data_IF_184216400258
#
_entry.id   IF_184216400258
#
_cell.length_a   1.000
_cell.length_b   1.000
_cell.length_c   1.000
_cell.angle_alpha   90.00
_cell.angle_beta   90.00
_cell.angle_gamma   90.00
#
_symmetry.space_group_name_H-M   'P 1'
#
loop_
_entity.id
_entity.type
_entity.pdbx_description
1 polymer ?
#
# COMPACT_ATOMS: atom_id res chain seq x y z
N UNK A 1 -37.35 -1.93 20.46
CA UNK A 1 -36.22 -2.92 21.49
C UNK A 1 -34.90 -2.42 20.50
N UNK A 2 -34.98 -1.19 21.38
CA UNK A 2 -32.82 -1.42 20.56
C UNK A 2 -32.41 -0.78 22.44
N UNK A 3 -31.79 -2.47 22.12
CA UNK A 3 -30.53 -2.49 23.57
C UNK A 3 -30.25 -3.66 23.34
N UNK A 4 -28.63 -3.79 22.53
CA UNK A 4 -28.31 -5.42 23.05
C UNK A 4 -26.64 -5.20 22.17
N UNK A 5 -25.38 -4.56 22.99
CA UNK A 5 -24.59 -4.37 22.40
C UNK A 5 -23.46 -3.32 21.69
N UNK A 6 -23.85 -2.22 22.52
CA UNK A 6 -23.56 -1.07 22.35
C UNK A 6 -22.26 -1.10 23.37
N UNK A 7 -21.27 -2.05 23.13
CA UNK A 7 -20.21 -1.70 24.41
C UNK A 7 -19.50 -0.12 23.84
N UNK A 8 -19.80 0.50 25.11
CA UNK A 8 -18.98 1.83 25.02
C UNK A 8 -17.73 1.79 26.20
N UNK A 9 -16.53 2.34 25.44
CA UNK A 9 -15.50 1.38 26.19
C UNK A 9 -14.28 0.90 25.44
N UNK A 10 -13.43 0.89 24.80
CA UNK A 10 -11.94 1.69 25.06
C UNK A 10 -11.40 1.89 23.92
N UNK A 11 -10.55 3.16 24.17
CA UNK A 11 -9.96 3.68 23.12
C UNK A 11 -9.03 2.56 21.63
N UNK A 12 -9.61 2.45 20.48
CA UNK A 12 -9.04 1.33 20.01
C UNK A 12 -7.70 1.83 19.89
N UNK A 13 -6.98 0.34 20.89
CA UNK A 13 -5.56 0.04 20.42
C UNK A 13 -5.82 -0.14 18.77
N UNK A 14 -5.24 0.78 17.83
CA UNK A 14 -5.01 0.27 16.51
C UNK A 14 -4.52 -1.13 16.12
N UNK A 15 -4.98 -2.11 16.09
CA UNK A 15 -4.59 -3.01 15.06
C UNK A 15 -3.39 -2.98 14.61
N UNK A 16 -1.89 -2.37 15.07
CA UNK A 16 -0.81 -1.90 13.65
C UNK A 16 -0.66 -3.39 13.38
N UNK A 17 -0.65 -3.97 11.70
CA UNK A 17 -0.42 -4.91 11.28
C UNK A 17 0.80 -4.48 10.41
N UNK A 18 1.75 -5.40 10.24
CA UNK A 18 2.84 -4.92 8.55
C UNK A 18 2.23 -4.60 7.50
N UNK A 19 2.52 -3.68 6.76
CA UNK A 19 2.72 -3.81 5.46
C UNK A 19 3.83 -3.02 5.04
N UNK A 20 3.46 -3.53 3.49
CA UNK A 20 4.58 -2.33 2.75
C UNK A 20 3.91 -0.57 2.26
N UNK A 21 5.51 0.05 2.25
CA UNK A 21 4.59 1.17 2.09
C UNK A 21 6.07 1.67 0.82
N UNK A 22 5.23 2.47 -0.45
CA UNK A 22 6.55 3.05 -0.78
C UNK A 22 6.90 4.64 -0.77
N UNK A 23 8.01 4.72 -0.13
CA UNK A 23 8.68 6.36 0.10
C UNK A 23 8.59 7.01 -0.79
N UNK A 24 7.62 7.92 -0.81
CA UNK A 24 7.91 8.94 -2.22
C UNK A 24 9.37 9.81 -2.23
N UNK A 25 9.60 9.95 -1.54
CA UNK A 25 10.77 11.29 -1.41
C UNK A 25 12.13 10.05 -2.27
N UNK A 26 12.33 9.10 -1.74
CA UNK A 26 13.46 7.97 -1.89
C UNK A 26 13.32 7.50 -3.13
N UNK A 27 11.85 7.19 -4.01
CA UNK A 27 11.37 6.08 -4.72
C UNK A 27 11.50 4.73 -4.01
N UNK A 28 11.51 3.92 -3.08
CA UNK A 28 12.10 2.86 -2.60
C UNK A 28 10.40 2.08 -1.86
N UNK A 29 10.79 0.76 -1.40
CA UNK A 29 9.91 0.16 -1.16
C UNK A 29 9.97 -0.51 0.46
N UNK A 30 9.32 0.22 1.50
CA UNK A 30 9.86 -0.13 3.14
C UNK A 30 8.84 -0.85 3.60
N UNK A 31 9.27 -2.09 4.84
CA UNK A 31 8.69 -2.49 5.22
C UNK A 31 7.89 -1.05 6.45
N UNK A 32 6.31 -1.14 6.59
CA UNK A 32 6.21 -0.02 7.65
C UNK A 32 5.61 -1.25 8.41
N UNK A 33 4.31 -0.14 9.33
CA UNK A 33 3.27 -0.68 9.72
C UNK A 33 1.69 0.04 9.41
N UNK A 34 0.35 0.16 9.65
CA UNK A 34 -0.62 0.71 9.48
C UNK A 34 -0.76 2.11 10.97
N UNK A 35 0.35 1.86 11.31
CA UNK A 35 0.63 3.60 12.66
C UNK A 35 1.15 4.84 11.23
N UNK A 36 1.33 4.30 10.44
CA UNK A 36 2.10 5.27 9.57
C UNK A 36 1.38 6.24 9.06
N UNK A 37 1.65 7.72 8.96
CA UNK A 37 0.92 8.08 7.87
C UNK A 37 1.05 7.97 5.99
N UNK A 38 -0.11 7.63 6.06
CA UNK A 38 0.04 7.08 4.03
C UNK A 38 -1.05 7.45 3.42
N UNK A 39 -1.01 7.65 1.95
CA UNK A 39 -1.98 7.80 1.20
C UNK A 39 -2.23 6.02 0.80
N UNK A 40 -3.73 5.62 0.46
CA UNK A 40 -3.72 4.41 -0.52
C UNK A 40 -3.85 4.89 -1.55
N UNK A 41 -3.87 3.99 -2.87
CA UNK A 41 -3.54 4.01 -4.26
C UNK A 41 -4.93 3.26 -4.83
N UNK A 42 -6.41 3.34 -5.00
CA UNK A 42 -7.02 2.40 -5.72
C UNK A 42 -7.29 3.26 -7.07
N UNK A 43 -7.09 2.12 -7.98
CA UNK A 43 -7.08 2.10 -9.37
C UNK A 43 -7.31 0.65 -10.15
N UNK A 44 -7.85 0.74 -11.19
CA UNK A 44 -7.88 -0.65 -11.98
C UNK A 44 -6.57 -0.84 -12.89
N UNK A 45 -6.17 -2.21 -12.57
CA UNK A 45 -4.72 -2.52 -13.34
C UNK A 45 -4.97 -2.80 -15.10
N UNK A 46 -3.88 -1.98 -15.60
CA UNK A 46 -3.98 -2.32 -16.90
C UNK A 46 -3.50 -3.45 -17.74
N UNK A 47 -4.78 -3.98 -18.68
CA UNK A 47 -4.28 -5.57 -18.94
C UNK A 47 -2.34 -5.34 -18.86
N UNK A 48 -1.49 -4.68 -19.83
CA UNK A 48 -0.43 -5.31 -19.83
C UNK A 48 0.58 -5.05 -18.14
N UNK A 49 0.20 -4.85 -17.24
CA UNK A 49 -0.07 -4.77 -16.14
C UNK A 49 -0.12 -6.27 -15.07
N UNK A 50 -1.05 -6.70 -15.78
CA UNK A 50 -1.14 -8.65 -15.21
C UNK A 50 0.07 -9.43 -15.77
N UNK A 51 0.43 -9.23 -17.02
CA UNK A 51 1.17 -9.85 -17.22
C UNK A 51 2.40 -9.59 -17.06
N UNK A 52 2.88 -9.08 -16.27
CA UNK A 52 4.11 -8.78 -15.89
C UNK A 52 3.94 -8.08 -14.42
N UNK A 53 3.70 -9.42 -13.34
CA UNK A 53 3.24 -8.64 -11.88
C UNK A 53 4.85 -8.36 -11.69
N UNK A 54 5.42 -7.21 -10.54
CA UNK A 54 6.39 -7.03 -10.28
C UNK A 54 7.26 -7.93 -9.70
N UNK A 55 8.17 -8.19 -10.08
CA UNK A 55 9.10 -9.13 -9.81
C UNK A 55 10.02 -8.62 -7.84
N UNK A 56 8.90 -8.99 -7.32
CA UNK A 56 9.07 -8.69 -5.87
C UNK A 56 10.33 -10.29 -5.55
N UNK A 57 11.47 -9.66 -5.71
CA UNK A 57 12.49 -10.35 -5.41
C UNK A 57 12.72 -9.91 -3.55
N UNK A 58 12.58 -10.58 -3.08
CA UNK A 58 12.71 -10.51 -1.53
C UNK A 58 14.45 -10.55 -1.01
N UNK A 59 15.00 -9.61 -1.67
CA UNK A 59 16.29 -9.58 -1.09
C UNK A 59 16.19 -7.80 -0.65
N UNK A 60 15.79 -7.61 0.84
CA UNK A 60 16.18 -7.04 1.32
C UNK A 60 17.86 -6.55 1.72
N UNK A 61 18.36 -6.81 0.49
CA UNK A 61 19.96 -6.50 0.08
C UNK A 61 19.96 -5.22 0.43
N UNK A 62 19.38 -4.29 0.44
CA UNK A 62 19.68 -2.66 0.28
C UNK A 62 19.99 -2.24 -0.92
N UNK A 63 19.72 -2.93 -1.99
CA UNK A 63 20.10 -2.79 -3.47
C UNK A 63 18.58 -1.60 -3.83
N UNK A 64 19.19 -0.76 -3.24
CA UNK A 64 18.15 0.50 -4.25
C UNK A 64 18.03 0.81 -5.95
N UNK A 65 18.66 0.23 -6.27
CA UNK A 65 18.29 0.21 -7.87
C UNK A 65 17.21 -0.84 -8.34
N UNK A 66 17.34 -2.02 -7.91
CA UNK A 66 16.15 -3.09 -8.09
C UNK A 66 14.62 -2.84 -7.96
N UNK A 67 14.63 -1.61 -6.73
CA UNK A 67 12.91 -1.26 -6.32
C UNK A 67 12.69 0.00 -7.31
N UNK A 68 14.36 0.99 -7.48
CA UNK A 68 14.18 2.10 -8.57
C UNK A 68 13.66 1.81 -9.79
N UNK A 69 13.96 0.59 -10.06
CA UNK A 69 14.00 -0.13 -11.68
C UNK A 69 12.46 -0.39 -11.96
N UNK A 70 11.87 -0.64 -10.75
CA UNK A 70 10.31 -1.23 -11.06
C UNK A 70 9.71 0.13 -10.70
N UNK A 71 10.11 0.90 -9.80
CA UNK A 71 8.96 2.34 -9.89
C UNK A 71 9.28 3.14 -10.97
N UNK A 72 10.40 3.01 -11.57
CA UNK A 72 10.47 3.80 -13.04
C UNK A 72 9.96 3.68 -14.11
N UNK A 73 9.75 2.27 -14.13
CA UNK A 73 8.94 1.71 -15.19
C UNK A 73 7.19 1.33 -14.57
N UNK A 74 6.98 1.70 -13.59
CA UNK A 74 5.64 1.91 -13.20
C UNK A 74 4.67 2.47 -13.96
N UNK A 75 3.71 2.03 -14.21
CA UNK A 75 2.23 3.34 -15.17
C UNK A 75 2.35 4.45 -14.35
N UNK A 76 1.99 5.36 -15.53
CA UNK A 76 1.79 6.92 -15.37
C UNK A 76 1.01 6.95 -14.20
N UNK A 77 0.01 5.94 -13.93
CA UNK A 77 -0.93 6.12 -12.54
C UNK A 77 -0.34 6.11 -11.56
N UNK A 78 0.81 5.20 -11.36
CA UNK A 78 1.51 5.28 -9.74
C UNK A 78 2.48 6.45 -9.78
N UNK A 79 3.22 6.99 -10.91
CA UNK A 79 3.86 8.21 -10.50
C UNK A 79 3.12 9.21 -10.64
N UNK A 80 2.04 9.68 -11.44
CA UNK A 80 1.39 10.83 -10.25
C UNK A 80 0.66 10.63 -9.18
N UNK A 81 0.23 8.91 -8.62
CA UNK A 81 -0.13 9.29 -7.48
C UNK A 81 1.13 9.41 -6.43
N UNK A 82 2.33 8.89 -6.18
CA UNK A 82 3.44 9.72 -5.67
C UNK A 82 3.23 11.17 -5.53
N UNK A 83 3.60 11.71 -6.97
CA UNK A 83 3.16 13.16 -6.81
C UNK A 83 2.24 13.92 -5.88
N UNK A 84 0.84 13.28 -6.25
CA UNK A 84 -0.06 13.46 -5.73
C UNK A 84 -0.34 13.41 -4.16
N UNK A 85 0.91 12.33 -3.62
CA UNK A 85 0.73 12.17 -2.39
C UNK A 85 2.36 12.85 -1.72
N UNK A 86 3.11 13.44 -2.15
CA UNK A 86 3.69 14.28 -1.76
C UNK A 86 3.16 16.18 -1.56
N UNK A 87 2.23 16.15 -2.40
CA UNK A 87 1.54 17.65 -2.56
C UNK A 87 0.40 17.66 -1.46
N UNK A 88 0.08 16.38 -1.12
CA UNK A 88 -0.71 16.33 0.33
C UNK A 88 -0.04 16.29 1.53
N UNK A 89 1.44 16.46 1.44
CA UNK A 89 2.31 16.50 2.32
C UNK A 89 2.65 15.41 3.50
N UNK A 90 2.18 14.03 2.63
CA UNK A 90 2.17 12.85 2.87
C UNK A 90 3.67 12.21 2.12
N UNK A 91 4.65 11.40 2.89
CA UNK A 91 5.55 10.65 2.26
C UNK A 91 5.53 9.55 1.79
N UNK A 92 4.63 8.40 2.33
CA UNK A 92 4.29 7.23 2.50
C UNK A 92 2.84 7.10 1.36
N UNK A 93 3.17 5.97 0.37
CA UNK A 93 1.77 5.67 -0.73
C UNK A 93 2.25 4.22 -0.83
N UNK A 94 0.59 3.60 -0.21
CA UNK A 94 0.59 2.23 -0.68
C UNK A 94 -0.17 1.82 -1.93
N UNK A 95 0.38 0.97 -2.77
CA UNK A 95 -0.04 0.16 -3.58
C UNK A 95 0.02 -1.18 -3.48
N UNK A 96 -1.36 -1.38 -4.15
CA UNK A 96 -1.93 -2.82 -3.71
C UNK A 96 -0.74 -3.65 -4.78
N UNK A 97 -0.39 -3.19 -6.41
CA UNK A 97 0.27 -4.08 -7.16
C UNK A 97 2.00 -4.28 -6.55
N UNK A 98 2.33 -2.96 -5.73
CA UNK A 98 3.91 -3.02 -5.68
C UNK A 98 3.77 -3.88 -4.03
N UNK A 99 2.69 -3.58 -2.78
CA UNK A 99 2.75 -3.34 -1.89
C UNK A 99 2.63 -5.19 -1.18
N UNK A 100 1.94 -6.19 -2.07
CA UNK A 100 1.35 -7.35 -2.10
C UNK A 100 1.96 -8.22 -2.93
N UNK A 101 2.38 -9.00 -2.17
CA UNK A 101 3.11 -10.48 -3.10
C UNK A 101 2.36 -10.69 -3.82
N UNK A 102 2.76 -10.55 -5.21
CA UNK A 102 1.85 -11.24 -5.93
C UNK A 102 2.21 -12.40 -6.73
N UNK A 103 3.47 -12.97 -6.22
CA UNK A 103 3.62 -14.88 -6.56
C UNK A 103 3.26 -15.55 -5.43
N UNK A 104 2.55 -15.25 -3.95
CA UNK A 104 2.32 -15.95 -3.36
C UNK A 104 0.75 -15.81 -3.12
N UNK A 105 0.48 -16.98 -3.42
CA UNK A 105 -1.39 -16.26 -3.38
C UNK A 105 -1.63 -16.55 -1.68
N UNK A 106 -1.22 -17.39 -0.91
CA UNK A 106 -1.39 -17.67 0.62
C UNK A 106 -0.96 -15.85 0.92
N UNK A 107 0.05 -15.55 0.83
CA UNK A 107 0.15 -14.04 1.66
C UNK A 107 -0.44 -12.92 0.86
N UNK A 108 -0.80 -13.24 -0.85
CA UNK A 108 -1.75 -12.69 -1.17
C UNK A 108 -3.12 -12.17 -0.75
N UNK A 109 -3.72 -13.69 -0.11
CA UNK A 109 -5.36 -14.04 -0.04
C UNK A 109 -5.48 -12.91 1.39
N UNK A 110 -4.24 -13.20 2.39
CA UNK A 110 -4.11 -12.87 3.56
C UNK A 110 -4.40 -11.17 3.46
N UNK A 111 -3.25 -10.81 2.64
CA UNK A 111 -3.42 -9.13 2.52
C UNK A 111 -4.74 -8.63 2.21
N UNK A 112 -5.46 -9.25 0.79
CA UNK A 112 -6.66 -8.73 0.02
C UNK A 112 -7.39 -8.79 1.42
N UNK A 113 -7.41 -10.18 2.25
CA UNK A 113 -8.99 -9.76 3.25
C UNK A 113 -8.68 -8.80 4.63
N UNK A 114 -7.12 -8.93 4.05
CA UNK A 114 -6.39 -7.28 5.51
C UNK A 114 -7.21 -5.91 4.51
N UNK A 115 -7.44 -5.89 3.50
CA UNK A 115 -7.32 -4.62 2.74
C UNK A 115 -8.36 -3.55 3.26
N UNK A 116 -9.25 -3.95 3.81
CA UNK A 116 -10.65 -3.05 4.61
C UNK A 116 -9.52 -2.37 5.68
N UNK A 117 -8.45 -3.04 6.31
CA UNK A 117 -7.67 -2.50 6.92
C UNK A 117 -6.88 -1.43 7.22
N UNK A 118 -6.25 -1.43 5.69
CA UNK A 118 -5.37 -0.88 5.18
C UNK A 118 -5.70 0.80 5.11
N UNK A 119 -7.02 0.31 4.11
CA UNK A 119 -7.80 1.46 3.62
C UNK A 119 -8.29 2.30 4.55
N UNK A 120 -8.72 1.96 5.80
CA UNK A 120 -9.46 2.32 7.03
C UNK A 120 -8.13 3.33 7.74
N UNK A 121 -7.15 2.43 7.57
CA UNK A 121 -5.55 3.51 8.14
C UNK A 121 -5.14 4.16 7.42
N UNK A 122 -5.45 4.47 5.90
CA UNK A 122 -4.58 5.54 5.30
C UNK A 122 -5.33 6.51 5.84
N UNK A 123 -4.61 8.00 5.64
CA UNK A 123 -4.67 9.61 5.90
C UNK A 123 -5.62 9.92 4.61
N UNK A 124 -5.78 9.42 3.29
CA UNK A 124 -6.87 9.66 2.37
C UNK A 124 -6.14 8.51 1.77
N UNK A 125 -7.53 8.26 0.60
CA UNK A 125 -7.61 7.47 -0.84
C UNK A 125 -7.28 8.11 -2.04
N UNK A 126 -6.13 8.07 -2.83
CA UNK A 126 -6.41 8.15 -4.11
C UNK A 126 -7.16 7.60 -4.87
N UNK A 127 -8.20 7.82 -5.63
CA UNK A 127 -8.67 7.13 -6.79
C UNK A 127 -8.38 7.73 -8.44
N UNK A 128 -7.75 6.48 -8.77
CA UNK A 128 -7.60 6.85 -10.54
C UNK A 128 -8.82 5.85 -11.33
N UNK A 129 -9.37 6.54 -11.83
CA UNK A 129 -10.15 5.91 -13.03
C UNK A 129 -9.95 6.29 -14.61
#
# INVERSE_FOLDING_TARGET
ECQRYHDCGSGAEKDHFPIKLIDCDKNEIILADTSYKYAALSYVWGQQDELTPPTFVQKYTGNVRQDLDQLLNAPRTIKDAITATQKLNLRYLWVDRHCINQKNASEKHTQIAAMHLIYRSAEVTLVAA
#
